data_IF_076164412747
#
_entry.id   IF_076164412747
#
_cell.length_a   1.000
_cell.length_b   1.000
_cell.length_c   1.000
_cell.angle_alpha   90.00
_cell.angle_beta   90.00
_cell.angle_gamma   90.00
#
_symmetry.space_group_name_H-M   'P 1'
#
loop_
_entity.id
_entity.type
_entity.pdbx_description
1 polymer ?
#
# COMPACT_ATOMS: atom_id res chain seq x y z
N UNK A 1 3.67 -19.18 4.09
CA UNK A 1 3.82 -19.23 5.63
C UNK A 1 4.04 -17.80 6.20
N UNK A 2 3.76 -16.73 5.55
CA UNK A 2 4.01 -15.38 5.61
C UNK A 2 3.39 -14.62 6.84
N UNK A 3 4.44 -14.72 8.25
CA UNK A 3 4.10 -13.54 8.81
C UNK A 3 2.89 -13.16 10.18
N UNK A 4 2.46 -14.12 10.31
CA UNK A 4 1.31 -14.56 11.39
C UNK A 4 2.10 -14.77 13.50
N UNK A 5 3.73 -15.24 12.85
CA UNK A 5 4.14 -15.34 14.16
C UNK A 5 4.86 -14.33 14.48
N UNK A 6 5.47 -13.30 14.29
CA UNK A 6 5.37 -11.91 14.84
C UNK A 6 4.52 -11.03 15.34
N UNK A 7 3.07 -11.06 15.11
CA UNK A 7 2.27 -10.02 15.19
C UNK A 7 1.62 -10.16 16.95
N UNK A 8 2.13 -11.43 17.27
CA UNK A 8 1.64 -11.73 19.29
C UNK A 8 3.10 -11.32 19.99
N UNK A 9 4.23 -11.18 19.13
CA UNK A 9 5.25 -10.79 19.52
C UNK A 9 5.77 -9.44 20.52
N UNK A 10 5.50 -9.51 21.81
CA UNK A 10 5.89 -8.59 22.70
C UNK A 10 7.32 -8.19 22.79
N UNK A 11 8.13 -6.78 22.46
CA UNK A 11 9.43 -6.33 23.21
C UNK A 11 9.16 -6.29 24.62
N UNK A 12 10.73 -6.56 25.05
CA UNK A 12 10.39 -6.45 26.76
C UNK A 12 9.84 -5.61 27.17
N UNK A 13 10.03 -4.25 26.48
CA UNK A 13 9.72 -2.60 26.92
C UNK A 13 8.51 -2.40 25.72
N UNK A 14 7.16 -3.15 25.32
CA UNK A 14 6.39 -2.88 24.79
C UNK A 14 5.58 -1.18 24.67
N UNK A 15 5.73 -0.82 23.68
CA UNK A 15 4.84 0.89 23.21
C UNK A 15 3.37 0.14 23.06
N UNK A 16 2.19 0.80 23.03
CA UNK A 16 0.92 1.10 23.13
C UNK A 16 0.75 0.58 21.77
N UNK A 17 1.59 0.78 20.77
CA UNK A 17 1.30 0.58 19.18
C UNK A 17 1.60 -1.17 19.51
N UNK A 18 2.63 -1.71 19.88
CA UNK A 18 3.03 -2.91 19.87
C UNK A 18 1.84 -4.13 20.52
N UNK A 19 1.55 -3.13 21.49
CA UNK A 19 0.66 -4.22 22.25
C UNK A 19 -0.92 -4.42 21.07
N UNK A 20 -1.05 -3.36 20.61
CA UNK A 20 -2.57 -3.30 19.77
C UNK A 20 -2.16 -4.26 18.45
N UNK A 21 -1.19 -4.49 18.14
CA UNK A 21 -0.29 -5.39 17.32
C UNK A 21 -0.56 -6.69 17.46
N UNK A 22 -0.10 -7.24 18.70
CA UNK A 22 0.16 -8.68 19.47
C UNK A 22 -1.68 -8.92 19.52
N UNK A 23 -2.26 -7.71 20.21
CA UNK A 23 -3.93 -7.99 20.22
C UNK A 23 -4.72 -8.12 19.05
N UNK A 24 -4.40 -7.40 18.19
CA UNK A 24 -4.16 -7.99 16.72
C UNK A 24 -4.11 -8.82 15.91
N UNK A 25 -3.02 -9.53 16.33
CA UNK A 25 -2.36 -10.66 15.84
C UNK A 25 -3.16 -11.94 16.86
N UNK A 26 -3.27 -11.81 17.91
CA UNK A 26 -4.19 -12.75 18.56
C UNK A 26 -5.31 -12.84 18.03
N UNK A 27 -6.81 -11.81 17.66
CA UNK A 27 -7.45 -12.18 17.43
C UNK A 27 -7.33 -12.60 15.81
N UNK A 28 -6.74 -12.46 15.39
CA UNK A 28 -6.00 -12.88 13.65
C UNK A 28 -6.36 -14.68 14.54
N UNK A 29 -5.45 -14.81 14.96
CA UNK A 29 -5.05 -16.01 15.37
C UNK A 29 -6.22 -17.31 15.66
N UNK A 30 -7.23 -16.45 16.51
CA UNK A 30 -8.16 -17.05 17.22
C UNK A 30 -9.17 -17.10 16.07
N UNK A 31 -9.67 -16.49 15.55
CA UNK A 31 -10.16 -16.44 14.10
C UNK A 31 -9.91 -17.24 13.32
N UNK A 32 -8.88 -17.84 13.02
CA UNK A 32 -8.18 -18.57 11.94
C UNK A 32 -8.46 -20.00 12.59
N UNK A 33 -8.41 -20.11 13.59
CA UNK A 33 -9.00 -21.20 14.00
C UNK A 33 -9.93 -22.33 13.40
N UNK A 34 -9.92 -23.42 13.00
CA UNK A 34 -10.86 -24.09 11.88
C UNK A 34 -11.61 -22.99 10.40
N UNK A 35 -10.28 -22.12 10.32
CA UNK A 35 -10.73 -21.96 8.98
C UNK A 35 -10.27 -22.36 7.85
N UNK A 36 -10.86 -22.88 6.97
CA UNK A 36 -10.78 -23.68 5.93
C UNK A 36 -10.06 -22.78 4.54
N UNK A 37 -9.14 -23.90 3.84
CA UNK A 37 -8.39 -22.64 2.56
C UNK A 37 -8.60 -23.11 1.50
N UNK A 38 -8.73 -22.50 0.72
CA UNK A 38 -8.48 -22.94 -0.57
C UNK A 38 -7.62 -22.44 -1.63
N UNK A 39 -7.62 -22.56 -2.62
CA UNK A 39 -6.62 -21.58 -3.50
C UNK A 39 -6.70 -20.33 -3.88
N UNK A 40 -7.91 -19.66 -3.98
CA UNK A 40 -8.46 -18.65 -3.99
C UNK A 40 -9.11 -17.77 -2.97
N UNK A 41 -9.97 -18.67 -1.39
CA UNK A 41 -10.57 -18.20 -0.97
C UNK A 41 -9.73 -18.99 0.61
N UNK A 42 -10.36 -18.31 1.75
CA UNK A 42 -10.29 -18.79 3.30
C UNK A 42 -12.23 -18.47 3.73
N UNK A 43 -12.33 -19.42 4.34
CA UNK A 43 -13.21 -19.43 4.92
C UNK A 43 -13.40 -19.65 6.47
N UNK A 44 -13.76 -18.00 7.03
CA UNK A 44 -13.66 -18.52 8.87
C UNK A 44 -14.62 -19.12 9.34
N UNK A 45 -14.43 -19.34 10.97
CA UNK A 45 -15.55 -20.10 11.12
C UNK A 45 -16.85 -19.59 11.43
N UNK A 46 -16.71 -17.96 11.72
CA UNK A 46 -17.98 -17.21 11.80
C UNK A 46 -18.63 -16.44 10.67
N UNK A 47 -18.35 -17.29 9.67
CA UNK A 47 -19.21 -17.50 8.20
C UNK A 47 -18.61 -16.54 7.31
N UNK A 48 -17.62 -15.58 7.60
CA UNK A 48 -16.68 -14.47 6.84
C UNK A 48 -15.40 -15.36 5.90
N UNK A 49 -15.32 -14.58 4.61
CA UNK A 49 -14.70 -15.44 3.50
C UNK A 49 -14.05 -14.04 3.00
N UNK A 50 -12.80 -14.22 2.74
CA UNK A 50 -12.06 -13.73 1.89
C UNK A 50 -11.39 -14.22 0.65
N UNK A 51 -11.35 -13.74 0.04
CA UNK A 51 -11.23 -14.36 -1.31
C UNK A 51 -10.36 -13.64 -2.77
N UNK A 52 -9.14 -13.79 -3.18
CA UNK A 52 -8.33 -13.37 -3.84
C UNK A 52 -9.33 -13.25 -5.75
N UNK A 53 -9.22 -12.53 -6.09
CA UNK A 53 -9.77 -12.74 -7.33
C UNK A 53 -9.23 -11.72 -8.66
N UNK A 54 -9.30 -12.27 -9.92
CA UNK A 54 -9.10 -11.33 -10.73
C UNK A 54 -10.00 -10.58 -11.40
N UNK A 55 -11.32 -10.68 -11.36
CA UNK A 55 -12.59 -9.76 -11.40
C UNK A 55 -13.31 -10.56 -10.70
N UNK A 56 -14.18 -9.34 -10.44
CA UNK A 56 -15.67 -9.20 -9.37
C UNK A 56 -16.69 -9.27 -10.04
N UNK A 57 -17.71 -10.48 -9.72
CA UNK A 57 -18.70 -9.85 -11.01
C UNK A 57 -19.92 -10.54 -9.89
N UNK A 58 -20.84 -9.95 -9.18
CA UNK A 58 -21.89 -10.21 -8.52
C UNK A 58 -21.85 -10.47 -7.22
N UNK A 59 -22.09 -10.72 -6.18
CA UNK A 59 -22.67 -10.90 -4.55
C UNK A 59 -22.15 -9.29 -3.52
N UNK A 60 -22.08 -9.92 -2.76
CA UNK A 60 -21.84 -8.17 -1.82
C UNK A 60 -20.52 -8.28 -0.75
N UNK A 61 -19.90 -6.99 -0.74
CA UNK A 61 -18.67 -7.29 -0.34
C UNK A 61 -18.90 -5.96 0.47
N UNK A 62 -18.15 -6.42 2.12
CA UNK A 62 -17.75 -5.77 2.84
C UNK A 62 -16.72 -4.91 3.04
N UNK A 63 -15.62 -5.66 2.21
CA UNK A 63 -13.85 -4.65 2.22
C UNK A 63 -13.94 -5.03 0.56
N UNK A 64 -13.37 -4.09 0.21
CA UNK A 64 -12.68 -4.75 -1.41
C UNK A 64 -11.23 -3.82 -1.20
N UNK A 65 -10.32 -4.59 -1.91
CA UNK A 65 -8.70 -4.31 -1.79
C UNK A 65 -8.46 -4.73 -3.33
N UNK A 66 -7.80 -3.10 -3.90
CA UNK A 66 -7.67 -3.15 -5.30
C UNK A 66 -6.12 -2.93 -5.36
N UNK A 67 -5.28 -4.11 -5.02
CA UNK A 67 -3.77 -3.95 -5.65
C UNK A 67 -3.48 -3.62 -6.75
N UNK A 68 -2.41 -2.69 -6.63
CA UNK A 68 -1.77 -2.54 -7.80
C UNK A 68 -2.48 -2.41 -9.18
N UNK A 69 -3.70 -1.49 -9.13
CA UNK A 69 -4.00 -0.63 -9.87
C UNK A 69 -3.72 0.25 -10.79
N UNK A 70 -2.06 0.63 -10.49
CA UNK A 70 -1.43 1.36 -10.99
C UNK A 70 -1.00 0.93 -12.11
N UNK A 71 -0.56 -0.78 -12.15
CA UNK A 71 -0.17 -1.56 -12.88
C UNK A 71 -0.52 -2.31 -14.01
N UNK A 72 -2.03 -2.73 -13.34
CA UNK A 72 -3.36 -2.88 -14.46
C UNK A 72 -3.53 -1.92 -15.20
N UNK A 73 -3.80 -0.67 -14.75
CA UNK A 73 -3.78 0.16 -15.98
C UNK A 73 -3.01 0.70 -16.80
N UNK A 74 -2.26 0.58 -16.40
CA UNK A 74 -1.11 0.69 -17.50
C UNK A 74 -0.80 -0.53 -18.67
N UNK A 75 -1.23 -1.17 -18.28
CA UNK A 75 -0.54 -2.51 -19.32
C UNK A 75 -2.46 -3.12 -19.90
N UNK A 76 -3.45 -2.79 -19.41
CA UNK A 76 -5.10 -3.33 -19.40
C UNK A 76 -5.68 -1.99 -18.88
N UNK A 77 -6.07 -1.02 -19.51
CA UNK A 77 -6.65 0.04 -19.08
C UNK A 77 -8.18 -0.68 -19.29
N UNK A 78 -8.76 -1.29 -20.08
CA UNK A 78 -9.97 -2.05 -19.47
C UNK A 78 -10.38 -3.10 -18.89
N UNK A 79 -9.50 -3.48 -18.71
CA UNK A 79 -9.44 -4.50 -17.20
C UNK A 79 -10.12 -3.77 -15.71
N UNK A 80 -8.67 -2.58 -15.68
CA UNK A 80 -8.42 -1.46 -14.63
C UNK A 80 -10.27 -1.00 -14.49
N UNK A 81 -10.64 -0.42 -15.86
CA UNK A 81 -12.05 0.21 -15.81
C UNK A 81 -13.21 -1.23 -15.58
N UNK A 82 -13.14 -2.01 -15.41
CA UNK A 82 -13.78 -3.55 -15.14
C UNK A 82 -13.95 -3.91 -13.86
N UNK A 83 -12.55 -3.84 -13.24
CA UNK A 83 -12.36 -3.67 -11.85
C UNK A 83 -12.78 -2.89 -11.25
N UNK A 84 -12.86 -1.41 -11.45
CA UNK A 84 -13.36 -0.47 -10.45
C UNK A 84 -14.86 -0.24 -10.80
N UNK A 85 -15.26 -0.38 -11.87
CA UNK A 85 -16.84 -0.99 -12.02
C UNK A 85 -17.89 -1.71 -11.68
N UNK A 86 -17.06 -3.14 -11.76
CA UNK A 86 -17.23 -4.83 -11.03
C UNK A 86 -17.37 -4.12 -9.76
N UNK A 87 -16.57 -3.74 -9.21
CA UNK A 87 -15.93 -3.31 -7.80
C UNK A 87 -17.10 -2.14 -7.03
N UNK A 88 -17.27 -1.62 -7.60
CA UNK A 88 -17.92 -0.35 -7.21
C UNK A 88 -19.72 -0.98 -6.55
N UNK A 89 -20.11 -1.53 -7.62
CA UNK A 89 -21.36 -2.15 -7.64
C UNK A 89 -21.24 -3.65 -6.65
N UNK A 90 -20.63 -3.93 -6.20
CA UNK A 90 -20.57 -5.23 -5.17
C UNK A 90 -20.46 -4.72 -4.15
N UNK A 91 -19.83 -3.31 -3.82
CA UNK A 91 -19.41 -3.16 -2.30
C UNK A 91 -21.13 -2.47 -1.64
N UNK A 92 -21.40 -2.96 -0.03
CA UNK A 92 -22.58 -2.43 0.86
C UNK A 92 -22.34 -1.10 0.87
N UNK A 93 -23.83 -0.66 1.23
CA UNK A 93 -23.69 0.83 1.30
C UNK A 93 -22.24 1.61 3.06
N UNK A 94 -22.54 0.39 3.64
CA UNK A 94 -21.22 0.76 4.70
C UNK A 94 -20.14 0.14 4.58
N UNK A 95 -19.62 -0.41 3.44
CA UNK A 95 -18.15 -0.91 2.68
C UNK A 95 -16.63 -0.44 2.47
N UNK A 96 -15.90 -0.66 2.68
CA UNK A 96 -14.74 -0.04 2.13
C UNK A 96 -14.38 -0.84 1.22
N UNK A 97 -13.68 0.46 0.22
CA UNK A 97 -12.69 0.29 -0.64
C UNK A 97 -11.19 0.66 -0.54
N UNK A 98 -10.16 -0.54 -0.63
CA UNK A 98 -9.35 0.29 -0.37
C UNK A 98 -8.38 0.24 -1.92
N UNK A 99 -8.18 1.09 -2.48
CA UNK A 99 -6.99 0.83 -3.53
C UNK A 99 -5.25 0.98 -3.16
N UNK A 100 -4.30 0.47 -3.68
CA UNK A 100 -3.18 1.00 -4.01
C UNK A 100 -2.55 0.95 -4.72
N UNK A 101 -1.38 1.54 -4.82
CA UNK A 101 0.16 1.26 -6.48
C UNK A 101 0.79 1.63 -5.95
N UNK A 102 1.66 1.54 -6.48
CA UNK A 102 3.04 1.84 -7.32
C UNK A 102 2.66 3.42 -8.00
N UNK A 103 3.40 4.33 -8.35
CA UNK A 103 2.59 5.24 -9.63
C UNK A 103 3.65 4.44 -10.84
N UNK A 104 2.95 4.00 -12.05
CA UNK A 104 2.73 3.38 -13.24
C UNK A 104 2.42 4.06 -14.60
N UNK A 105 2.64 4.35 -15.72
CA UNK A 105 1.63 4.74 -16.72
C UNK A 105 1.48 6.17 -16.58
N UNK A 106 2.71 6.92 -16.06
CA UNK A 106 3.07 8.56 -16.12
C UNK A 106 1.59 9.34 -16.09
N UNK A 107 1.31 10.49 -16.28
CA UNK A 107 0.57 11.34 -16.01
C UNK A 107 -0.45 10.87 -16.65
N UNK A 108 -1.40 9.78 -16.82
CA UNK A 108 -2.57 9.88 -17.38
C UNK A 108 -3.04 8.41 -17.14
N UNK A 109 -4.55 7.99 -17.72
CA UNK A 109 -5.17 6.81 -16.94
C UNK A 109 -6.00 6.85 -15.58
N UNK A 110 -6.89 5.74 -15.83
CA UNK A 110 -7.57 5.80 -14.54
C UNK A 110 -7.11 5.77 -13.11
N UNK A 111 -6.20 5.12 -13.04
CA UNK A 111 -5.53 5.44 -11.87
C UNK A 111 -4.69 6.70 -11.17
N UNK A 112 -4.06 7.00 -12.16
CA UNK A 112 -3.97 8.65 -11.89
C UNK A 112 -4.74 9.72 -11.56
N UNK A 113 -5.60 9.55 -12.54
CA UNK A 113 -7.21 10.47 -12.49
C UNK A 113 -7.80 10.09 -11.24
N UNK A 114 -8.16 8.96 -10.68
CA UNK A 114 -8.66 8.58 -9.22
C UNK A 114 -7.75 9.24 -8.35
N UNK A 115 -6.00 9.36 -8.63
CA UNK A 115 -5.02 9.61 -7.16
C UNK A 115 -5.33 11.04 -7.50
N UNK A 116 -5.19 11.66 -8.66
CA UNK A 116 -5.19 13.33 -8.69
C UNK A 116 -6.87 13.88 -7.54
N UNK A 117 -7.84 12.96 -8.16
CA UNK A 117 -8.70 13.74 -7.70
C UNK A 117 -8.95 13.32 -6.23
N UNK A 118 -8.46 12.34 -5.88
CA UNK A 118 -8.29 12.06 -4.32
C UNK A 118 -6.87 12.98 -3.76
N UNK A 119 -6.26 13.48 -4.72
CA UNK A 119 -5.21 14.48 -3.54
C UNK A 119 -5.67 15.48 -3.66
N UNK A 120 -6.41 15.88 -4.44
CA UNK A 120 -7.47 17.73 -4.64
C UNK A 120 -8.59 17.81 -3.14
N UNK A 121 -9.09 16.49 -2.70
CA UNK A 121 -9.91 16.50 -1.86
C UNK A 121 -8.97 16.69 -0.20
N UNK A 122 -7.53 16.70 -0.03
CA UNK A 122 -6.40 16.55 0.91
C UNK A 122 -7.49 17.73 1.38
N UNK A 123 -7.49 17.46 3.06
CA UNK A 123 -8.19 19.05 3.41
C UNK A 123 -9.40 19.82 3.65
N UNK A 124 -10.21 18.68 2.68
CA UNK A 124 -12.15 19.52 2.34
C UNK A 124 -12.62 18.07 3.10
N UNK A 125 -13.63 18.37 3.11
CA UNK A 125 -15.21 17.59 3.34
C UNK A 125 -14.85 16.37 2.45
N UNK A 126 -14.83 15.39 3.22
CA UNK A 126 -15.13 13.87 2.50
C UNK A 126 -16.68 13.46 2.30
N UNK A 127 -17.17 13.43 1.51
CA UNK A 127 -18.55 12.62 1.03
C UNK A 127 -18.30 11.17 1.33
N UNK A 128 -19.40 10.18 1.61
CA UNK A 128 -18.74 8.89 1.98
C UNK A 128 -18.83 8.04 0.09
N UNK A 129 -18.74 9.16 -0.52
CA UNK A 129 -18.24 8.14 -1.95
C UNK A 129 -16.92 8.97 -2.44
N UNK A 130 -16.40 10.23 -1.85
CA UNK A 130 -14.91 10.34 -2.04
C UNK A 130 -13.78 9.52 -1.33
N UNK A 131 -12.74 9.25 -2.24
CA UNK A 131 -11.53 8.83 -1.60
C UNK A 131 -10.41 9.44 -0.93
N UNK A 132 -10.17 8.98 0.12
CA UNK A 132 -9.00 9.84 0.92
C UNK A 132 -7.94 9.61 0.58
N UNK A 133 -7.04 9.99 0.20
CA UNK A 133 -5.92 10.22 -0.19
C UNK A 133 -4.64 9.58 0.95
N UNK A 134 -3.64 8.62 0.83
CA UNK A 134 -2.64 8.16 1.33
C UNK A 134 -1.27 8.20 0.94
N UNK A 135 -0.01 8.86 1.18
CA UNK A 135 1.12 8.53 0.33
C UNK A 135 2.00 8.01 1.48
N UNK A 136 2.63 7.32 1.23
CA UNK A 136 3.47 6.38 1.81
C UNK A 136 4.44 6.44 1.43
N UNK A 137 5.87 7.49 1.63
CA UNK A 137 6.94 8.03 1.04
C UNK A 137 8.22 7.10 1.75
N UNK A 138 8.81 6.94 0.63
CA UNK A 138 9.88 5.67 1.07
C UNK A 138 11.07 6.78 2.65
N UNK A 139 11.04 7.76 2.24
CA UNK A 139 11.85 8.94 3.02
C UNK A 139 11.37 8.26 4.93
N UNK A 140 10.09 7.97 4.86
CA UNK A 140 9.37 8.04 5.81
C UNK A 140 9.49 5.96 6.77
N UNK A 141 10.57 5.15 6.13
CA UNK A 141 10.38 3.27 5.71
C UNK A 141 11.51 3.49 6.48
N UNK A 142 11.35 3.75 7.87
CA UNK A 142 13.00 3.08 8.80
C UNK A 142 13.59 1.64 8.40
N UNK A 143 12.86 0.72 7.20
CA UNK A 143 13.96 -0.48 6.19
C UNK A 143 15.09 0.56 4.93
N UNK A 144 14.34 1.58 4.66
CA UNK A 144 15.11 2.11 3.46
C UNK A 144 16.44 2.36 4.10
N UNK A 145 17.22 2.13 4.52
CA UNK A 145 18.48 2.24 4.55
C UNK A 145 19.63 0.95 4.50
N UNK A 146 20.57 1.86 4.01
CA UNK A 146 21.98 0.80 3.55
C UNK A 146 22.87 1.06 5.27
N UNK A 147 22.88 0.59 6.45
CA UNK A 147 23.80 0.75 7.25
C UNK A 147 24.84 0.89 6.97
N UNK A 148 25.94 1.51 7.56
CA UNK A 148 27.36 2.23 7.34
C UNK A 148 27.70 2.29 6.02
N UNK A 149 26.73 2.57 5.40
CA UNK A 149 27.14 3.06 3.60
C UNK A 149 26.51 4.64 3.73
N UNK A 150 27.37 5.34 3.11
CA UNK A 150 27.60 6.12 2.22
C UNK A 150 27.07 6.66 1.07
N UNK A 151 26.27 7.26 0.51
CA UNK A 151 26.08 8.06 -0.62
C UNK A 151 27.49 7.95 -1.80
N UNK A 152 27.31 7.75 -2.81
CA UNK A 152 28.49 7.60 -3.93
C UNK A 152 28.66 8.96 -4.53
N UNK A 153 28.40 9.99 -3.89
CA UNK A 153 28.75 11.59 -4.36
C UNK A 153 28.86 11.98 -5.31
N UNK A 154 27.47 10.70 -6.72
CA UNK A 154 27.33 11.66 -7.60
C UNK A 154 26.47 13.03 -7.74
N UNK A 155 27.11 13.89 -8.50
CA UNK A 155 26.39 15.44 -8.68
C UNK A 155 25.09 15.31 -8.81
N UNK A 156 24.19 14.46 -9.54
CA UNK A 156 22.93 14.38 -10.19
C UNK A 156 22.45 14.21 -9.24
N UNK A 157 22.41 12.96 -8.37
CA UNK A 157 22.31 12.41 -7.27
C UNK A 157 22.09 13.44 -5.98
N UNK A 158 23.27 13.38 -5.04
CA UNK A 158 23.17 14.76 -4.76
C UNK A 158 22.16 16.67 -5.28
N UNK A 159 22.15 17.21 -6.05
CA UNK A 159 21.26 17.70 -6.48
C UNK A 159 19.66 16.95 -6.11
N UNK A 160 19.41 16.03 -6.51
CA UNK A 160 18.26 15.63 -6.16
C UNK A 160 17.61 15.26 -4.45
N UNK A 161 18.91 15.41 -3.77
CA UNK A 161 18.54 14.96 -2.77
C UNK A 161 18.53 16.37 -2.06
N UNK A 162 19.11 17.03 -2.19
CA UNK A 162 18.96 18.65 -1.66
C UNK A 162 17.38 18.97 -2.52
N UNK A 163 16.94 18.81 -3.53
CA UNK A 163 15.80 19.14 -3.71
C UNK A 163 15.09 18.54 -3.30
N UNK A 164 14.45 17.13 -2.55
CA UNK A 164 14.24 16.92 -1.88
C UNK A 164 13.78 16.62 -0.22
N UNK A 165 15.10 17.19 0.30
CA UNK A 165 15.19 18.00 1.54
C UNK A 165 14.75 19.73 0.73
N UNK A 166 14.94 20.23 0.48
CA UNK A 166 14.11 21.62 0.19
C UNK A 166 12.68 21.45 0.41
N UNK A 167 11.49 20.50 -0.84
CA UNK A 167 11.17 20.53 -1.41
C UNK A 167 10.23 20.03 -0.04
N UNK A 168 10.86 18.98 1.09
CA UNK A 168 9.49 18.16 1.56
C UNK A 168 9.70 19.10 3.28
N UNK A 169 11.02 19.65 3.59
CA UNK A 169 11.44 19.97 4.62
C UNK A 169 11.89 19.27 5.60
N UNK A 170 12.85 18.15 4.51
CA UNK A 170 13.17 17.34 5.34
C UNK A 170 15.14 16.70 5.42
N UNK A 171 15.16 16.48 6.23
CA UNK A 171 16.95 16.12 6.52
C UNK A 171 17.32 14.16 6.31
N UNK A 172 17.64 14.24 5.03
CA UNK A 172 17.96 12.66 4.42
C UNK A 172 19.80 12.28 4.94
N UNK A 173 19.68 11.32 5.67
CA UNK A 173 20.61 10.80 6.12
C UNK A 173 21.76 9.84 4.84
N UNK A 174 22.74 9.98 5.43
CA UNK A 174 23.58 8.75 4.15
C UNK A 174 23.37 7.96 3.96
N UNK A 175 22.79 6.72 4.81
CA UNK A 175 22.06 5.18 4.62
C UNK A 175 21.14 5.35 3.83
N UNK A 176 20.10 6.41 4.04
CA UNK A 176 19.12 6.53 2.90
C UNK A 176 19.52 7.25 1.63
N UNK A 177 20.16 7.93 1.54
CA UNK A 177 20.88 8.02 0.46
C UNK A 177 21.38 7.29 -0.33
N UNK A 178 22.61 6.60 0.75
CA UNK A 178 22.72 5.42 -0.26
C UNK A 178 22.05 3.90 -0.42
N UNK A 179 21.22 4.00 0.06
CA UNK A 179 19.50 2.73 0.03
C UNK A 179 19.17 3.54 -1.45
N UNK A 180 18.82 4.54 -1.54
CA UNK A 180 17.81 4.78 -2.85
C UNK A 180 19.12 4.71 -4.21
N UNK A 181 19.82 5.53 -3.76
CA UNK A 181 20.98 5.43 -5.05
C UNK A 181 21.29 4.09 -5.60
N UNK A 182 21.64 3.03 -4.04
CA UNK A 182 21.14 1.22 -4.72
C UNK A 182 19.92 1.25 -5.64
N UNK A 183 19.30 1.34 -4.98
CA UNK A 183 17.51 0.83 -5.52
C UNK A 183 17.63 1.41 -7.27
N UNK A 184 17.91 3.36 -7.57
CA UNK A 184 17.92 3.71 -8.37
C UNK A 184 19.00 3.14 -9.90
N UNK A 185 20.36 2.56 -8.85
CA UNK A 185 21.12 1.62 -9.98
C UNK A 185 20.59 0.46 -10.29
N UNK A 186 19.66 -0.49 -9.78
CA UNK A 186 19.54 -1.98 -9.58
C UNK A 186 18.14 -1.74 -10.26
N UNK A 187 17.09 -1.05 -10.06
CA UNK A 187 15.77 -0.70 -11.01
C UNK A 187 16.13 -0.01 -12.02
N UNK A 188 17.07 0.37 -12.80
CA UNK A 188 17.35 1.20 -13.68
C UNK A 188 16.79 2.56 -14.15
N UNK A 189 16.40 3.16 -12.74
CA UNK A 189 16.06 4.22 -12.65
C UNK A 189 17.24 5.69 -12.99
N UNK A 190 18.14 5.28 -13.10
CA UNK A 190 19.18 6.38 -13.49
C UNK A 190 19.88 6.50 -15.00
N UNK A 191 18.29 6.87 -15.68
CA UNK A 191 19.41 7.06 -17.21
C UNK A 191 19.72 8.00 -18.00
#
# INVERSE_FOLDING_TARGET
HFAFDHLDYLPENPTERDRLIAFIGSLIKDEMKGAAFTQSDVKFPNGSTVYAATSLRGGTLQILHISELGAIAAHDPKKASEIMTGGFNTISKTGIIIKESTHEGGQYGLNYSLTVAAMDMVGKPLSPLDFQFFFFSWIRQHEYRLEGCKPSGDREMQKYFKSLEKDYNIILDDEQKAWYESMARTQGWLM
#
